data_IF_464895172559
#
_entry.id   IF_464895172559
#
_cell.length_a   1.000
_cell.length_b   1.000
_cell.length_c   1.000
_cell.angle_alpha   90.00
_cell.angle_beta   90.00
_cell.angle_gamma   90.00
#
_symmetry.space_group_name_H-M   'P 1'
#
loop_
_entity.id
_entity.type
_entity.pdbx_description
1 polymer ?
#
# COMPACT_ATOMS: atom_id res chain seq x y z
N UNK A 1 -32.68 -8.14 14.55
CA UNK A 1 -32.84 -9.27 13.28
C UNK A 1 -33.06 -8.64 11.91
N UNK A 2 -33.49 -7.50 11.85
CA UNK A 2 -33.39 -6.81 10.41
C UNK A 2 -32.34 -6.48 10.12
N UNK A 3 -31.50 -5.61 11.02
CA UNK A 3 -30.19 -5.30 10.35
C UNK A 3 -29.49 -6.57 9.91
N UNK A 4 -29.53 -8.01 11.05
CA UNK A 4 -28.49 -8.55 10.28
C UNK A 4 -29.04 -9.29 9.34
N UNK A 5 -30.42 -9.18 8.70
CA UNK A 5 -30.43 -9.74 7.57
C UNK A 5 -29.94 -8.94 6.30
N UNK A 6 -30.08 -7.88 6.72
CA UNK A 6 -29.47 -6.99 5.47
C UNK A 6 -28.48 -7.12 5.85
N UNK A 7 -27.38 -7.37 6.68
CA UNK A 7 -25.90 -7.83 6.37
C UNK A 7 -25.98 -8.91 5.70
N UNK A 8 -26.83 -9.99 6.11
CA UNK A 8 -26.85 -11.17 5.28
C UNK A 8 -27.01 -11.23 3.64
N UNK A 9 -27.72 -9.98 3.40
CA UNK A 9 -28.12 -10.15 2.06
C UNK A 9 -27.04 -9.22 1.26
N UNK A 10 -26.79 -8.38 1.77
CA UNK A 10 -25.42 -7.51 1.37
C UNK A 10 -24.63 -8.17 1.19
N UNK A 11 -24.10 -8.91 2.34
CA UNK A 11 -22.72 -9.70 1.85
C UNK A 11 -23.20 -11.44 1.40
N UNK A 12 -23.53 -11.66 1.13
CA UNK A 12 -23.52 -12.41 0.17
C UNK A 12 -23.68 -12.34 -1.50
N UNK A 13 -24.19 -11.52 -1.78
CA UNK A 13 -24.64 -11.17 -3.13
C UNK A 13 -23.62 -10.40 -3.59
N UNK A 14 -23.11 -9.14 -3.11
CA UNK A 14 -22.66 -7.99 -3.57
C UNK A 14 -22.45 -6.94 -2.42
N UNK A 15 -21.62 -7.42 -1.95
CA UNK A 15 -20.52 -6.26 -0.52
C UNK A 15 -20.27 -5.06 -1.11
N UNK A 16 -19.96 -4.68 -2.63
CA UNK A 16 -19.52 -3.74 -3.00
C UNK A 16 -19.99 -3.21 -4.34
N UNK A 17 -21.90 -2.87 -4.13
CA UNK A 17 -22.46 -2.60 -5.27
C UNK A 17 -21.98 -0.92 -5.51
N UNK A 18 -22.30 -0.67 -7.40
CA UNK A 18 -21.86 0.41 -7.63
C UNK A 18 -23.06 0.48 -8.16
N UNK A 19 -23.04 2.24 -7.79
CA UNK A 19 -24.43 3.03 -8.40
C UNK A 19 -24.49 3.58 -9.60
N UNK A 20 -25.46 3.94 -10.26
CA UNK A 20 -25.59 4.09 -11.60
C UNK A 20 -24.53 5.34 -12.24
N UNK A 21 -23.97 6.30 -11.56
CA UNK A 21 -23.25 7.05 -11.82
C UNK A 21 -21.66 6.45 -11.68
N UNK A 22 -21.70 5.73 -10.85
CA UNK A 22 -20.32 5.41 -11.02
C UNK A 22 -19.95 4.01 -11.98
N UNK A 23 -20.91 3.66 -12.76
CA UNK A 23 -21.24 2.34 -13.29
C UNK A 23 -20.98 3.48 -15.09
N UNK A 24 -21.16 4.52 -14.92
CA UNK A 24 -20.93 5.59 -16.26
C UNK A 24 -20.03 5.97 -16.49
N UNK A 25 -19.44 6.95 -14.91
CA UNK A 25 -18.31 7.32 -15.18
C UNK A 25 -17.02 6.27 -15.12
N UNK A 26 -17.28 5.25 -14.63
CA UNK A 26 -16.16 3.60 -15.03
C UNK A 26 -16.17 3.86 -15.69
N UNK A 27 -17.13 3.11 -17.20
CA UNK A 27 -17.02 2.79 -18.38
C UNK A 27 -16.23 4.13 -19.76
N UNK A 28 -16.80 5.38 -18.79
CA UNK A 28 -15.81 6.91 -19.36
C UNK A 28 -14.39 6.37 -19.30
N UNK A 29 -14.07 6.33 -17.80
CA UNK A 29 -12.57 6.30 -17.42
C UNK A 29 -11.80 5.13 -18.29
N UNK A 30 -12.87 4.03 -18.28
CA UNK A 30 -11.87 2.82 -18.92
C UNK A 30 -11.75 3.02 -20.77
N UNK A 31 -12.22 4.07 -21.35
CA UNK A 31 -12.25 4.88 -22.79
C UNK A 31 -10.89 5.62 -22.94
N UNK A 32 -10.98 6.23 -21.31
CA UNK A 32 -9.46 7.54 -21.75
C UNK A 32 -7.99 6.57 -21.69
N UNK A 33 -7.95 5.91 -22.92
CA UNK A 33 -6.68 5.11 -22.86
C UNK A 33 -5.24 6.22 -22.38
N UNK A 34 -5.54 7.49 -22.77
CA UNK A 34 -4.06 7.76 -22.48
C UNK A 34 -4.08 8.16 -20.97
N UNK A 35 -5.05 8.84 -20.35
CA UNK A 35 -4.97 9.23 -19.30
C UNK A 35 -4.50 8.09 -18.44
N UNK A 36 -4.97 6.83 -18.52
CA UNK A 36 -4.70 4.93 -18.12
C UNK A 36 -3.33 4.99 -18.26
N UNK A 37 -2.83 5.09 -19.65
CA UNK A 37 -1.90 4.30 -20.10
C UNK A 37 -0.22 5.48 -19.05
N UNK A 38 -0.62 6.41 -19.16
CA UNK A 38 0.18 7.65 -18.44
C UNK A 38 -0.16 7.31 -17.12
N UNK A 39 -1.15 7.29 -16.37
CA UNK A 39 -0.82 6.98 -14.84
C UNK A 39 -0.32 5.88 -14.31
N UNK A 40 -0.96 4.78 -15.28
CA UNK A 40 0.07 3.01 -15.06
C UNK A 40 1.07 3.30 -15.44
N UNK A 41 2.02 4.07 -16.38
CA UNK A 41 3.52 4.29 -16.57
C UNK A 41 3.95 5.16 -15.05
N UNK A 42 3.38 6.05 -14.56
CA UNK A 42 4.17 6.73 -13.62
C UNK A 42 3.76 5.96 -11.97
N UNK A 43 2.63 5.02 -12.03
CA UNK A 43 2.67 3.68 -10.78
C UNK A 43 3.91 2.93 -11.33
N UNK A 44 4.05 2.11 -12.28
CA UNK A 44 5.13 1.68 -12.66
C UNK A 44 6.06 1.77 -11.91
N UNK A 45 6.68 2.72 -13.00
CA UNK A 45 8.23 3.27 -12.71
C UNK A 45 8.02 3.89 -11.12
N UNK A 46 7.15 4.64 -10.51
CA UNK A 46 7.46 4.66 -8.72
C UNK A 46 7.94 3.75 -8.23
N UNK A 47 7.36 2.18 -8.80
CA UNK A 47 7.52 1.28 -8.03
C UNK A 47 8.65 0.30 -7.80
N UNK A 48 9.30 0.50 -9.50
CA UNK A 48 10.52 -0.08 -9.49
C UNK A 48 11.73 0.73 -8.82
N UNK A 49 11.61 2.72 -9.07
CA UNK A 49 12.26 2.87 -8.31
C UNK A 49 12.16 2.50 -6.67
N UNK A 50 10.97 2.38 -5.48
CA UNK A 50 11.04 2.27 -4.55
C UNK A 50 11.30 1.34 -4.12
N UNK A 51 10.73 -0.36 -5.11
CA UNK A 51 11.64 -1.23 -4.88
C UNK A 51 13.37 -1.40 -4.61
N UNK A 52 13.93 -0.76 -5.78
CA UNK A 52 15.35 -0.52 -5.61
C UNK A 52 16.07 0.21 -3.94
N UNK A 53 14.86 1.00 -3.45
CA UNK A 53 15.49 2.42 -2.74
C UNK A 53 15.09 1.24 -1.18
N UNK A 54 13.87 0.55 -1.03
CA UNK A 54 13.51 -0.51 0.10
C UNK A 54 14.38 -1.72 0.10
N UNK A 55 15.04 -2.16 -1.25
CA UNK A 55 16.31 -3.27 -1.01
C UNK A 55 17.22 -2.02 -0.32
N UNK A 56 17.68 -1.38 -0.47
CA UNK A 56 18.60 -0.66 -0.49
C UNK A 56 19.00 -0.43 1.36
N UNK A 57 17.83 -0.36 1.81
CA UNK A 57 17.50 -0.34 3.09
C UNK A 57 16.85 -1.72 4.12
N UNK A 58 17.52 -2.73 3.15
CA UNK A 58 17.46 -3.94 3.99
C UNK A 58 15.96 -3.68 3.81
N UNK A 59 15.24 -4.05 3.42
CA UNK A 59 13.82 -4.97 3.15
C UNK A 59 13.74 -5.48 1.91
N UNK A 60 12.99 -7.37 2.46
CA UNK A 60 12.84 -8.47 1.93
C UNK A 60 11.56 -8.14 1.03
N UNK A 61 11.04 -8.59 -0.01
CA UNK A 61 9.47 -8.45 -1.16
C UNK A 61 9.62 -9.40 -1.41
N UNK A 62 8.69 -9.77 -2.07
CA UNK A 62 7.98 -10.48 -3.17
C UNK A 62 8.10 -9.83 -4.68
N UNK A 63 8.35 -10.12 -6.04
CA UNK A 63 8.39 -9.40 -6.87
C UNK A 63 6.90 -8.85 -7.64
N UNK A 64 6.89 -7.92 -6.66
CA UNK A 64 5.43 -7.43 -6.62
C UNK A 64 4.89 -6.35 -8.25
N UNK A 65 3.82 -6.56 -8.49
CA UNK A 65 3.31 -5.95 -9.86
C UNK A 65 2.06 -5.39 -9.61
N UNK A 66 1.27 -5.08 -8.49
CA UNK A 66 0.35 -4.84 -7.87
C UNK A 66 0.88 -3.03 -7.63
N UNK A 67 -0.04 -2.63 -7.06
CA UNK A 67 -0.05 -0.90 -6.55
C UNK A 67 0.49 -1.03 -5.53
N UNK A 68 1.15 -2.09 -4.50
CA UNK A 68 1.62 -1.82 -3.49
C UNK A 68 2.91 -2.78 -3.30
N UNK A 69 3.78 -2.87 -2.36
CA UNK A 69 5.17 -3.48 -2.10
C UNK A 69 4.33 -4.07 -0.96
N UNK A 70 4.62 -5.40 -0.37
CA UNK A 70 4.34 -6.30 0.75
C UNK A 70 5.99 -6.58 1.65
N UNK A 71 6.15 -5.62 2.13
CA UNK A 71 7.16 -5.68 2.73
C UNK A 71 7.71 -6.05 4.40
N UNK A 72 8.81 -6.94 4.20
CA UNK A 72 9.56 -7.14 5.96
C UNK A 72 11.14 -6.03 5.76
N UNK A 73 11.07 -5.88 6.95
CA UNK A 73 13.11 -5.67 7.21
C UNK A 73 13.39 -6.43 7.35
N UNK A 74 14.79 -7.08 7.46
CA UNK A 74 15.98 -8.15 7.92
C UNK A 74 15.83 -7.60 9.22
N UNK A 75 16.00 -6.64 9.91
CA UNK A 75 16.23 -6.75 11.35
C UNK A 75 15.10 -6.03 12.35
N UNK A 76 14.73 -5.12 12.15
CA UNK A 76 13.85 -4.01 13.11
C UNK A 76 12.02 -4.80 12.19
N UNK A 77 11.57 -5.00 13.62
CA UNK A 77 9.89 -5.72 13.37
C UNK A 77 9.21 -4.29 12.70
N UNK A 78 7.97 -5.20 11.26
CA UNK A 78 7.39 -4.31 10.77
C UNK A 78 6.06 -3.68 12.06
N UNK A 79 5.91 -3.47 13.39
CA UNK A 79 5.04 -3.10 13.88
C UNK A 79 5.89 -1.77 14.65
N UNK A 80 7.25 -1.85 14.66
CA UNK A 80 7.72 -1.01 15.47
C UNK A 80 8.03 0.28 13.91
N UNK A 81 8.25 -0.05 13.05
CA UNK A 81 8.68 0.92 11.40
C UNK A 81 7.03 1.25 11.52
N UNK A 82 5.94 0.34 11.51
CA UNK A 82 4.50 1.14 11.24
C UNK A 82 4.03 2.22 12.67
N UNK A 83 4.44 2.20 13.80
CA UNK A 83 4.27 3.65 15.15
C UNK A 83 5.01 4.23 14.55
N UNK A 84 6.51 4.32 13.82
CA UNK A 84 7.56 5.31 13.53
C UNK A 84 7.10 5.89 12.66
N UNK A 85 6.81 5.10 11.20
CA UNK A 85 5.76 6.23 10.19
C UNK A 85 4.70 6.87 10.68
N UNK A 86 3.56 5.85 11.64
CA UNK A 86 2.80 6.91 12.17
C UNK A 86 3.01 7.99 12.69
N UNK A 87 3.73 8.43 13.77
CA UNK A 87 4.04 9.13 14.21
C UNK A 87 4.39 10.08 13.18
N UNK A 88 4.99 10.10 11.98
CA UNK A 88 5.51 11.20 11.03
C UNK A 88 4.18 11.40 10.35
N UNK A 89 3.04 10.79 10.67
CA UNK A 89 1.62 10.85 9.78
C UNK A 89 2.19 10.19 8.24
N UNK A 90 2.80 9.20 8.23
CA UNK A 90 3.38 8.29 7.05
C UNK A 90 2.35 6.89 7.36
N UNK A 91 1.41 6.68 6.14
CA UNK A 91 0.49 5.73 6.48
C UNK A 91 0.57 4.64 5.40
N UNK A 92 0.99 3.37 6.32
CA UNK A 92 0.76 2.34 5.82
C UNK A 92 0.14 1.37 6.38
N UNK A 93 -0.23 -0.36 5.76
CA UNK A 93 -0.81 -1.29 6.03
C UNK A 93 -0.16 -1.89 6.96
N UNK A 94 -0.50 -2.18 8.21
CA UNK A 94 0.17 -3.65 9.04
C UNK A 94 -0.72 -4.24 9.48
N UNK A 95 -0.43 -5.25 9.80
CA UNK A 95 -1.77 -6.85 9.69
C UNK A 95 -1.41 -7.69 10.81
N UNK A 96 -1.78 -7.16 12.48
CA UNK A 96 -1.60 -8.36 13.25
C UNK A 96 -1.95 -10.02 12.74
N UNK A 97 -1.53 -10.11 12.10
CA UNK A 97 -2.32 -12.11 12.02
C UNK A 97 -0.51 -12.67 12.02
N UNK A 98 -1.05 -13.88 12.56
CA UNK A 98 -0.05 -15.01 12.46
C UNK A 98 0.40 -15.16 10.68
N UNK A 99 2.16 -15.72 10.61
CA UNK A 99 2.58 -15.68 9.03
C UNK A 99 2.67 -13.95 8.57
N UNK A 100 2.14 -13.06 8.78
CA UNK A 100 2.26 -11.80 8.28
C UNK A 100 2.44 -10.70 9.26
N UNK A 101 2.66 -10.97 10.50
CA UNK A 101 2.89 -9.82 11.20
C UNK A 101 4.01 -9.14 10.87
N UNK A 102 5.15 -9.83 10.28
CA UNK A 102 6.27 -9.18 10.09
C UNK A 102 6.60 -8.24 8.96
N UNK A 103 5.36 -8.03 8.23
CA UNK A 103 5.34 -7.14 7.13
C UNK A 103 4.01 -6.08 7.31
N UNK A 104 4.72 -4.95 6.04
CA UNK A 104 4.09 -3.91 5.85
C UNK A 104 3.43 -3.98 4.47
N UNK A 105 2.16 -3.71 4.41
CA UNK A 105 1.95 -3.25 2.71
C UNK A 105 1.83 -1.86 2.36
N UNK A 106 3.10 -1.62 1.39
CA UNK A 106 2.90 -0.21 1.34
C UNK A 106 3.01 0.50 0.14
N UNK A 107 1.56 0.90 0.06
CA UNK A 107 0.86 1.39 -1.50
C UNK A 107 1.77 2.27 -2.06
N UNK A 108 1.92 2.11 -3.76
CA UNK A 108 2.49 2.89 -4.44
C UNK A 108 1.99 3.70 -4.35
N UNK A 109 2.62 5.43 -3.74
CA UNK A 109 1.93 6.80 -4.30
C UNK A 109 2.48 7.57 -5.37
N UNK A 110 2.41 8.50 -5.48
CA UNK A 110 3.48 9.91 -6.28
C UNK A 110 4.89 9.78 -5.66
N UNK A 111 6.32 10.30 -6.92
CA UNK A 111 7.51 9.67 -6.86
C UNK A 111 7.58 10.72 -4.98
N UNK A 112 6.74 11.84 -5.43
CA UNK A 112 6.90 12.69 -3.95
C UNK A 112 7.02 11.68 -2.71
N UNK A 113 5.62 11.42 -2.67
CA UNK A 113 5.20 10.31 -1.23
C UNK A 113 6.14 9.57 -0.88
N UNK A 114 6.66 8.71 -2.23
CA UNK A 114 7.55 7.73 -2.03
C UNK A 114 8.89 8.25 -1.45
N UNK A 115 9.67 8.99 -1.87
CA UNK A 115 10.39 9.41 -1.25
C UNK A 115 10.33 10.13 0.17
N UNK A 116 9.22 10.90 0.32
CA UNK A 116 8.83 11.05 2.05
C UNK A 116 9.15 9.91 2.64
N UNK A 117 8.50 8.61 2.85
CA UNK A 117 9.39 7.49 3.19
C UNK A 117 10.36 7.01 3.14
N UNK A 118 10.87 6.98 2.34
CA UNK A 118 12.37 6.58 2.09
C UNK A 118 13.46 7.53 2.61
N UNK A 119 13.30 8.75 2.75
CA UNK A 119 14.04 9.48 3.18
C UNK A 119 13.57 9.43 5.06
N UNK A 120 12.61 9.17 5.47
CA UNK A 120 12.05 8.97 7.18
C UNK A 120 12.92 8.11 7.36
N UNK A 121 12.83 6.75 6.58
CA UNK A 121 13.51 5.52 6.58
C UNK A 121 15.02 5.24 6.83
N UNK A 122 15.61 5.74 5.69
CA UNK A 122 16.98 6.28 5.85
C UNK A 122 17.66 7.14 6.89
N UNK A 123 16.82 8.03 7.45
CA UNK A 123 17.49 8.75 8.56
C UNK A 123 17.22 7.71 10.09
N UNK A 124 15.97 6.96 9.86
CA UNK A 124 15.23 6.54 11.74
C UNK A 124 15.98 4.82 11.52
N UNK A 125 16.03 4.31 10.31
CA UNK A 125 16.36 2.95 10.98
C UNK A 125 17.63 2.40 11.66
N UNK A 126 18.81 3.50 11.17
CA UNK A 126 20.27 3.48 11.68
C UNK A 126 19.82 3.02 13.59
N UNK A 127 19.06 4.38 14.18
CA UNK A 127 18.67 4.39 15.26
C UNK A 127 18.34 3.21 15.87
N UNK A 128 17.33 2.61 14.84
CA UNK A 128 16.33 1.46 15.24
C UNK A 128 17.02 0.00 15.58
N UNK A 129 17.91 0.29 14.92
CA UNK A 129 19.05 -0.77 15.06
C UNK A 129 20.01 -0.99 16.18
N UNK A 130 19.92 -0.14 17.06
CA UNK A 130 20.59 -0.34 18.02
C UNK A 130 20.32 -0.45 19.28
N UNK A 131 18.72 -1.00 19.38
CA UNK A 131 18.28 -1.24 20.45
C UNK A 131 17.42 -2.64 20.38
#
# INVERSE_FOLDING_TARGET
ELIRALHDVKYSFNSYTMDQTALILGAEAVKDREYFDRTRGEIMDTREWTKGELRRLGFCFGDSRATFIFAAHERVPAEKIFQALREQHIYVRYFRKPRISNYLRITIGTREEMRELIDFLEHWLPSANEE
#
